data_IF_255267519916
#
_entry.id   IF_255267519916
#
_cell.length_a   1.000
_cell.length_b   1.000
_cell.length_c   1.000
_cell.angle_alpha   90.00
_cell.angle_beta   90.00
_cell.angle_gamma   90.00
#
_symmetry.space_group_name_H-M   'P 1'
#
loop_
_entity.id
_entity.type
_entity.pdbx_description
1 polymer ?
#
# COMPACT_ATOMS: atom_id res chain seq x y z
N UNK A 1 27.35 -29.49 -31.53
CA UNK A 1 26.50 -28.97 -32.52
C UNK A 1 27.76 -27.32 -32.51
N UNK A 2 28.34 -26.98 -33.48
CA UNK A 2 29.15 -25.81 -33.96
C UNK A 2 28.58 -24.86 -34.20
N UNK A 3 28.49 -23.97 -33.50
CA UNK A 3 27.99 -22.25 -34.12
C UNK A 3 29.03 -21.84 -34.87
N UNK A 4 28.57 -20.91 -35.74
CA UNK A 4 29.51 -20.46 -36.81
C UNK A 4 29.66 -18.68 -36.47
N UNK A 5 31.47 -18.61 -36.62
CA UNK A 5 31.67 -17.15 -36.48
C UNK A 5 31.23 -15.94 -37.52
N UNK A 6 30.57 -14.84 -37.12
CA UNK A 6 30.90 -13.83 -37.95
C UNK A 6 31.55 -13.35 -37.74
N UNK A 7 32.34 -12.66 -39.46
CA UNK A 7 33.09 -12.15 -39.49
C UNK A 7 32.14 -10.40 -39.73
N UNK A 8 33.35 -9.77 -38.97
CA UNK A 8 33.29 -8.14 -38.89
C UNK A 8 34.03 -7.31 -39.87
N UNK A 9 33.72 -7.07 -41.34
CA UNK A 9 34.01 -6.47 -41.96
C UNK A 9 33.95 -4.82 -41.89
N UNK A 10 35.39 -4.25 -41.94
CA UNK A 10 35.21 -2.49 -41.21
C UNK A 10 35.42 -2.00 -42.80
N UNK A 11 34.04 -1.26 -42.85
CA UNK A 11 34.54 -0.45 -43.77
C UNK A 11 34.72 1.05 -43.17
N UNK A 12 35.87 1.20 -43.37
CA UNK A 12 36.20 2.78 -43.09
C UNK A 12 35.84 4.02 -44.69
N UNK A 13 34.86 4.69 -43.90
CA UNK A 13 34.23 5.73 -45.09
C UNK A 13 35.06 6.89 -44.64
N UNK A 14 35.82 7.82 -45.59
CA UNK A 14 36.88 8.92 -45.14
C UNK A 14 35.51 10.26 -45.08
N UNK A 15 34.82 10.46 -44.50
CA UNK A 15 34.39 12.03 -43.83
C UNK A 15 35.61 13.29 -44.81
N UNK A 16 35.43 13.38 -45.91
CA UNK A 16 36.34 15.02 -45.91
C UNK A 16 35.20 16.29 -45.20
N UNK A 17 35.92 16.87 -44.32
CA UNK A 17 35.31 18.07 -43.83
C UNK A 17 35.56 19.18 -44.39
N UNK A 18 34.20 19.38 -44.99
CA UNK A 18 34.00 20.99 -45.49
C UNK A 18 34.65 22.17 -44.55
N UNK A 19 35.08 22.97 -44.74
CA UNK A 19 35.03 23.88 -43.34
C UNK A 19 34.38 25.00 -44.14
N UNK A 20 33.20 25.39 -43.63
CA UNK A 20 32.58 26.78 -44.31
C UNK A 20 32.95 27.69 -42.98
N UNK A 21 34.11 28.63 -43.54
CA UNK A 21 34.36 29.67 -42.43
C UNK A 21 32.81 30.71 -42.58
N UNK A 22 32.80 30.72 -41.25
CA UNK A 22 31.75 32.34 -40.84
C UNK A 22 32.46 33.27 -40.76
N UNK A 23 32.28 34.29 -40.77
CA UNK A 23 32.72 35.35 -40.15
C UNK A 23 32.14 35.68 -38.52
N UNK A 24 33.20 36.00 -38.02
CA UNK A 24 33.73 36.59 -36.38
C UNK A 24 32.37 36.54 -35.50
N UNK A 25 31.68 37.94 -36.26
CA UNK A 25 30.23 38.66 -35.55
C UNK A 25 29.34 37.52 -35.32
N UNK A 26 29.06 36.95 -36.63
CA UNK A 26 28.03 36.11 -36.66
C UNK A 26 28.24 34.68 -35.60
N UNK A 27 29.30 33.93 -35.19
CA UNK A 27 29.40 33.04 -34.42
C UNK A 27 29.31 33.68 -32.87
N UNK A 28 29.46 34.44 -32.53
CA UNK A 28 28.83 35.17 -31.65
C UNK A 28 27.82 35.35 -31.19
N UNK A 29 26.71 35.84 -32.08
CA UNK A 29 25.06 35.86 -31.86
C UNK A 29 24.78 34.41 -31.96
N UNK A 30 25.04 33.29 -32.88
CA UNK A 30 24.86 32.12 -32.53
C UNK A 30 25.12 31.43 -31.52
N UNK A 31 26.37 31.61 -30.64
CA UNK A 31 26.78 31.29 -29.37
C UNK A 31 26.13 32.03 -28.10
N UNK A 32 25.46 33.01 -28.26
CA UNK A 32 24.78 33.73 -27.52
C UNK A 32 23.33 33.35 -27.03
N UNK A 33 22.69 32.77 -28.51
CA UNK A 33 21.40 32.49 -28.97
C UNK A 33 21.19 30.70 -28.42
N UNK A 34 22.81 30.10 -28.55
CA UNK A 34 22.02 28.72 -27.91
C UNK A 34 22.80 28.65 -26.63
N UNK A 35 23.40 29.44 -25.98
CA UNK A 35 22.89 30.29 -24.67
C UNK A 35 22.44 30.21 -23.51
N UNK A 36 21.26 31.05 -24.53
CA UNK A 36 19.94 31.10 -24.25
C UNK A 36 19.11 30.44 -24.12
N UNK A 37 18.67 29.50 -25.72
CA UNK A 37 18.20 28.41 -25.71
C UNK A 37 18.46 26.95 -24.49
N UNK A 38 19.75 27.10 -24.66
CA UNK A 38 20.12 25.65 -22.98
C UNK A 38 20.04 26.52 -22.02
N UNK A 39 19.79 27.88 -21.42
CA UNK A 39 19.02 27.87 -20.33
C UNK A 39 17.69 28.44 -19.73
N UNK A 40 16.57 28.06 -20.81
CA UNK A 40 15.46 27.11 -20.80
C UNK A 40 15.24 26.24 -20.88
N UNK A 41 15.91 25.43 -20.27
CA UNK A 41 15.41 24.59 -19.69
C UNK A 41 13.51 24.33 -19.56
N UNK A 42 12.81 24.88 -19.99
CA UNK A 42 11.67 24.70 -19.60
C UNK A 42 11.42 23.67 -18.14
N UNK A 43 11.13 24.00 -17.12
CA UNK A 43 11.20 23.64 -15.98
C UNK A 43 9.98 23.06 -16.23
N UNK A 44 9.84 21.77 -16.16
CA UNK A 44 9.24 20.41 -16.72
C UNK A 44 7.68 20.48 -15.55
N UNK A 45 6.50 21.37 -15.93
CA UNK A 45 5.41 21.74 -14.60
C UNK A 45 4.69 20.60 -14.37
N UNK A 46 4.52 20.92 -13.46
CA UNK A 46 3.62 19.47 -12.80
C UNK A 46 2.13 19.82 -13.67
N UNK A 47 1.09 18.66 -13.36
CA UNK A 47 -0.38 18.71 -13.58
C UNK A 47 -1.40 17.96 -13.14
N UNK A 48 -2.41 18.98 -12.52
CA UNK A 48 -3.21 18.50 -11.89
C UNK A 48 -4.81 18.32 -12.68
N UNK A 49 -5.56 17.60 -12.53
CA UNK A 49 -6.40 17.00 -13.34
C UNK A 49 -7.40 17.01 -12.08
N UNK A 50 -8.94 17.38 -11.84
CA UNK A 50 -10.21 16.87 -10.75
C UNK A 50 -11.11 16.72 -11.92
N UNK A 51 -11.36 15.63 -12.51
CA UNK A 51 -12.70 15.00 -12.57
C UNK A 51 -13.96 15.37 -12.50
N UNK A 52 -14.84 15.16 -12.84
CA UNK A 52 -16.64 15.01 -12.47
C UNK A 52 -17.55 14.61 -13.67
N UNK A 53 -18.49 13.79 -13.19
CA UNK A 53 -19.13 12.83 -13.86
C UNK A 53 -19.63 13.97 -15.43
N UNK A 54 -19.61 15.12 -15.76
CA UNK A 54 -19.43 16.08 -16.86
C UNK A 54 -18.38 16.59 -17.38
N UNK A 55 -17.14 16.13 -17.02
CA UNK A 55 -16.11 16.99 -17.43
C UNK A 55 -14.97 17.27 -16.41
N UNK A 56 -13.91 18.31 -16.33
CA UNK A 56 -12.96 18.93 -15.54
C UNK A 56 -13.60 20.14 -14.38
N UNK A 57 -13.32 19.84 -12.88
CA UNK A 57 -14.13 20.83 -12.17
C UNK A 57 -12.77 21.54 -12.36
N UNK A 58 -11.37 20.86 -12.14
CA UNK A 58 -10.28 21.68 -12.27
C UNK A 58 -9.01 21.17 -13.73
N UNK A 59 -8.23 21.33 -14.57
CA UNK A 59 -7.40 20.42 -15.61
C UNK A 59 -6.51 21.54 -16.15
N UNK A 60 -5.50 21.50 -15.47
CA UNK A 60 -4.14 22.76 -15.63
C UNK A 60 -3.02 21.96 -15.92
N UNK A 61 -1.83 22.06 -16.17
CA UNK A 61 -0.65 21.79 -16.65
C UNK A 61 -0.03 22.90 -16.88
N UNK A 62 1.43 22.94 -16.50
CA UNK A 62 2.49 24.56 -16.09
C UNK A 62 2.39 24.67 -14.89
N UNK A 63 1.69 24.16 -13.82
CA UNK A 63 1.96 24.03 -12.53
C UNK A 63 3.44 24.26 -11.96
N UNK A 64 4.08 25.03 -10.70
CA UNK A 64 5.04 25.22 -10.13
C UNK A 64 4.76 25.50 -9.16
N UNK A 65 5.49 24.65 -7.66
CA UNK A 65 4.88 25.85 -6.00
C UNK A 65 4.17 25.81 -5.81
N UNK A 66 3.64 26.20 -4.83
CA UNK A 66 2.05 26.36 -4.27
C UNK A 66 0.80 26.68 -4.73
N UNK A 67 0.17 26.15 -5.45
CA UNK A 67 -1.17 25.83 -6.11
C UNK A 67 -2.51 25.78 -5.07
N UNK A 68 -3.18 26.63 -4.77
CA UNK A 68 -4.55 26.37 -4.18
C UNK A 68 -5.91 26.62 -4.87
N UNK A 69 -6.58 25.23 -4.68
CA UNK A 69 -8.13 25.51 -5.47
C UNK A 69 -9.16 25.34 -4.38
N UNK A 70 -9.88 26.88 -3.47
CA UNK A 70 -10.91 26.76 -2.73
C UNK A 70 -12.23 26.68 -3.35
N UNK A 71 -12.98 25.84 -3.35
CA UNK A 71 -14.03 25.75 -3.52
C UNK A 71 -15.36 25.76 -2.63
N UNK A 72 -16.58 26.25 -2.82
CA UNK A 72 -17.64 26.68 -2.02
C UNK A 72 -18.66 25.19 -1.80
N UNK A 73 -18.49 24.75 -0.50
CA UNK A 73 -19.52 23.88 -0.80
C UNK A 73 -19.11 22.23 -0.49
N UNK A 74 -19.88 20.85 -0.66
CA UNK A 74 -19.62 20.08 -0.75
C UNK A 74 -18.88 19.77 -2.64
N UNK A 75 -18.29 18.57 -3.00
CA UNK A 75 -17.92 18.31 -4.24
C UNK A 75 -18.35 17.18 -4.56
N UNK A 76 -18.61 16.91 -5.86
CA UNK A 76 -19.11 15.61 -5.72
C UNK A 76 -18.12 15.32 -7.31
N UNK A 77 -17.28 14.59 -7.38
CA UNK A 77 -15.67 14.37 -8.10
C UNK A 77 -15.59 12.55 -8.55
N UNK A 78 -14.97 12.71 -9.49
CA UNK A 78 -14.98 11.57 -10.27
C UNK A 78 -13.27 10.46 -10.11
N UNK A 79 -12.55 11.31 -9.98
CA UNK A 79 -10.48 11.16 -10.06
C UNK A 79 -10.33 12.88 -9.50
N UNK A 80 -9.09 12.64 -9.08
CA UNK A 80 -8.08 13.38 -8.53
C UNK A 80 -6.69 12.59 -9.34
N UNK A 81 -6.60 13.30 -10.69
CA UNK A 81 -4.70 13.11 -10.94
C UNK A 81 -3.80 14.14 -10.70
N UNK A 82 -2.67 13.83 -10.16
CA UNK A 82 -1.24 15.15 -9.77
C UNK A 82 -0.29 14.37 -10.67
N UNK A 83 0.03 14.87 -11.29
CA UNK A 83 1.76 14.33 -11.72
C UNK A 83 2.54 15.42 -11.23
N UNK A 84 3.74 15.40 -10.89
CA UNK A 84 4.94 16.47 -10.72
C UNK A 84 5.85 15.62 -11.50
N UNK A 85 7.02 16.46 -11.60
CA UNK A 85 7.94 16.49 -12.15
C UNK A 85 9.18 16.00 -11.27
N UNK A 86 10.22 15.25 -11.39
CA UNK A 86 11.10 14.96 -10.22
C UNK A 86 12.40 15.75 -10.03
N UNK A 87 12.41 16.29 -8.61
CA UNK A 87 13.14 16.91 -8.00
C UNK A 87 12.63 18.54 -7.96
N UNK A 88 11.04 18.25 -8.14
CA UNK A 88 10.28 19.89 -8.18
C UNK A 88 9.49 19.75 -7.44
N UNK A 89 9.51 20.10 -6.51
CA UNK A 89 8.65 20.76 -5.03
C UNK A 89 7.14 21.55 -5.76
N UNK A 90 6.32 20.36 -6.14
CA UNK A 90 4.71 21.18 -6.23
C UNK A 90 3.95 20.63 -5.62
N UNK A 91 3.25 21.82 -5.13
CA UNK A 91 2.01 21.33 -3.81
C UNK A 91 0.63 21.90 -4.51
N UNK A 92 -0.21 21.03 -4.58
CA UNK A 92 -1.30 21.16 -4.70
C UNK A 92 -2.16 20.82 -3.62
N UNK A 93 -3.26 22.13 -3.39
CA UNK A 93 -4.27 22.14 -2.33
C UNK A 93 -5.41 22.29 -3.04
N UNK A 94 -6.38 21.22 -2.80
CA UNK A 94 -7.67 20.98 -3.22
C UNK A 94 -8.70 21.26 -1.88
N UNK A 95 -9.08 22.87 -1.61
CA UNK A 95 -9.88 23.08 -0.41
C UNK A 95 -11.32 23.28 -0.53
N UNK A 96 -12.29 22.31 -0.92
CA UNK A 96 -13.49 22.39 -0.86
C UNK A 96 -13.98 22.65 0.97
N UNK A 97 -14.95 23.86 1.20
CA UNK A 97 -15.40 23.98 2.71
C UNK A 97 -16.56 22.78 2.80
N UNK A 98 -16.75 21.79 2.46
CA UNK A 98 -17.45 20.56 2.25
C UNK A 98 -16.94 19.49 1.94
N UNK A 99 -17.39 18.20 2.40
CA UNK A 99 -17.10 17.10 2.28
C UNK A 99 -17.03 16.62 0.83
N UNK A 100 -15.92 15.98 0.01
CA UNK A 100 -16.04 15.04 -1.10
C UNK A 100 -16.70 13.58 -1.15
N UNK A 101 -17.33 13.45 -2.28
CA UNK A 101 -17.45 12.53 -2.73
C UNK A 101 -17.05 11.95 -4.03
N UNK A 102 -16.29 11.06 -4.12
CA UNK A 102 -15.23 10.85 -4.89
C UNK A 102 -16.01 9.21 -5.26
N UNK A 103 -16.63 9.36 -6.44
CA UNK A 103 -17.20 7.91 -6.98
C UNK A 103 -16.54 7.36 -8.50
N UNK A 104 -15.78 6.59 -8.77
CA UNK A 104 -14.86 5.73 -9.50
C UNK A 104 -15.32 4.92 -10.01
N UNK A 105 -15.39 4.25 -11.39
CA UNK A 105 -15.85 3.01 -11.63
C UNK A 105 -14.98 2.57 -12.44
N UNK A 106 -13.98 1.60 -12.60
CA UNK A 106 -13.37 1.27 -13.31
C UNK A 106 -13.53 0.73 -14.34
N UNK A 107 -13.16 1.32 -15.84
CA UNK A 107 -13.32 0.65 -16.99
C UNK A 107 -12.97 -0.92 -16.98
N UNK A 108 -13.52 -2.01 -17.54
CA UNK A 108 -13.18 -3.09 -17.64
C UNK A 108 -12.27 -3.81 -18.16
N UNK A 109 -11.67 -2.28 -19.57
CA UNK A 109 -10.24 -2.39 -20.71
C UNK A 109 -9.17 -1.84 -20.09
N UNK A 110 -9.38 -1.50 -19.12
CA UNK A 110 -7.80 -0.69 -18.97
C UNK A 110 -7.75 -0.73 -17.30
N UNK A 111 -6.42 -1.27 -17.40
CA UNK A 111 -5.38 -1.39 -16.05
C UNK A 111 -5.64 0.13 -15.45
N UNK A 112 -4.77 0.32 -13.93
CA UNK A 112 -4.40 1.36 -13.64
C UNK A 112 -5.72 2.95 -13.59
N UNK A 113 -6.62 2.75 -13.50
CA UNK A 113 -7.84 3.30 -12.63
C UNK A 113 -7.99 3.25 -11.47
N UNK A 114 -7.47 4.87 -10.93
CA UNK A 114 -7.59 4.83 -9.50
C UNK A 114 -8.50 6.29 -8.95
N UNK A 115 -9.26 6.04 -7.91
CA UNK A 115 -9.69 7.46 -7.77
C UNK A 115 -8.81 8.47 -7.56
N UNK A 116 -7.71 8.08 -6.63
CA UNK A 116 -6.67 9.32 -6.53
C UNK A 116 -5.31 8.53 -6.72
N UNK A 117 -4.59 9.48 -7.89
CA UNK A 117 -3.21 9.29 -8.68
C UNK A 117 -2.17 9.90 -8.32
N UNK A 118 -1.07 10.27 -7.53
CA UNK A 118 -0.31 11.01 -7.52
C UNK A 118 1.08 10.26 -8.22
N UNK A 119 1.54 10.56 -9.23
CA UNK A 119 2.64 10.57 -9.82
C UNK A 119 3.75 11.32 -10.14
N UNK A 120 4.79 10.85 -9.80
CA UNK A 120 6.34 11.87 -9.58
C UNK A 120 6.17 12.89 -8.30
N UNK A 121 7.21 13.57 -8.37
CA UNK A 121 7.16 14.40 -6.84
C UNK A 121 5.97 15.39 -7.03
N UNK A 122 5.23 15.32 -5.99
CA UNK A 122 4.03 16.34 -6.05
C UNK A 122 3.20 15.90 -4.70
N UNK A 123 3.05 17.20 -3.71
CA UNK A 123 2.16 16.63 -2.66
C UNK A 123 0.63 17.22 -3.22
N UNK A 124 -0.46 16.56 -3.01
CA UNK A 124 -1.61 16.56 -2.80
C UNK A 124 -2.32 17.00 -1.11
N UNK A 125 -2.34 17.76 -1.01
CA UNK A 125 -3.22 18.33 -0.13
C UNK A 125 -4.94 18.39 -0.29
N UNK A 126 -5.94 17.55 0.51
CA UNK A 126 -7.27 17.26 0.73
C UNK A 126 -7.50 18.41 2.03
N UNK A 127 -8.46 19.32 1.57
CA UNK A 127 -9.01 19.99 2.87
C UNK A 127 -8.13 21.17 3.12
N UNK A 128 -8.94 22.27 3.64
CA UNK A 128 -8.00 23.30 5.06
C UNK A 128 -7.85 22.53 6.04
N UNK A 129 -6.95 22.73 6.62
CA UNK A 129 -6.74 22.12 8.12
C UNK A 129 -7.54 22.65 9.21
N UNK A 130 -7.44 21.24 9.86
CA UNK A 130 -8.74 21.43 10.98
C UNK A 130 -10.59 22.07 10.39
N UNK A 131 -10.58 21.32 9.21
CA UNK A 131 -11.87 21.45 8.53
C UNK A 131 -13.27 20.49 9.23
N UNK A 132 -12.71 19.72 9.69
CA UNK A 132 -13.22 18.25 10.30
C UNK A 132 -13.72 17.33 8.91
N UNK A 133 -13.92 17.75 7.66
CA UNK A 133 -14.83 17.46 6.60
C UNK A 133 -14.44 16.07 6.13
N UNK A 134 -15.07 15.48 5.21
CA UNK A 134 -14.36 13.85 4.80
C UNK A 134 -14.45 13.97 3.57
N UNK A 135 -13.60 13.40 2.79
CA UNK A 135 -13.36 12.52 1.72
C UNK A 135 -14.05 10.77 2.01
N UNK A 136 -15.22 10.76 1.09
CA UNK A 136 -15.60 9.74 0.88
C UNK A 136 -15.18 9.14 -0.82
N UNK A 137 -14.38 7.76 -0.99
CA UNK A 137 -13.98 7.37 -1.89
C UNK A 137 -14.91 6.00 -1.75
N UNK A 138 -15.31 5.83 -3.57
CA UNK A 138 -16.08 4.58 -3.85
C UNK A 138 -15.49 4.12 -4.98
N UNK A 139 -14.42 3.53 -5.47
CA UNK A 139 -14.26 2.39 -5.78
C UNK A 139 -14.30 1.43 -6.29
N UNK A 140 -14.86 1.65 -7.40
CA UNK A 140 -15.67 0.18 -8.03
C UNK A 140 -17.07 -0.03 -7.94
N UNK A 141 -17.81 -1.23 -8.30
CA UNK A 141 -18.81 -1.64 -8.13
C UNK A 141 -18.31 -3.34 -8.43
N UNK A 142 -19.77 -3.90 -7.55
CA UNK A 142 -19.48 -5.12 -7.42
C UNK A 142 -19.58 -5.89 -8.97
N UNK A 143 -19.40 -5.33 -10.07
CA UNK A 143 -19.22 -5.80 -11.52
C UNK A 143 -17.80 -5.57 -12.40
N UNK A 144 -17.24 -4.29 -11.35
CA UNK A 144 -15.85 -4.04 -12.00
C UNK A 144 -14.84 -4.48 -11.39
N UNK A 145 -13.92 -4.47 -12.47
CA UNK A 145 -12.20 -4.29 -11.86
C UNK A 145 -11.45 -4.35 -10.69
N UNK A 146 -10.39 -4.80 -9.77
CA UNK A 146 -10.18 -4.41 -8.40
C UNK A 146 -8.82 -3.61 -8.99
N UNK A 147 -8.80 -2.51 -9.42
CA UNK A 147 -8.00 -1.44 -8.89
C UNK A 147 -8.17 -0.97 -8.02
N UNK A 148 -6.64 -0.39 -7.37
CA UNK A 148 -6.43 0.18 -6.44
C UNK A 148 -7.59 1.86 -6.23
N UNK A 149 -7.89 2.65 -4.74
CA UNK A 149 -8.83 3.50 -4.86
C UNK A 149 -7.70 4.67 -5.14
N UNK A 150 -6.72 4.34 -4.08
CA UNK A 150 -5.50 5.41 -3.71
C UNK A 150 -3.94 4.48 -4.69
N UNK A 151 -3.62 5.66 -5.02
CA UNK A 151 -2.24 5.49 -5.67
C UNK A 151 -0.97 6.90 -5.37
N UNK A 152 0.19 6.53 -4.91
CA UNK A 152 0.57 7.58 -4.53
C UNK A 152 2.25 6.69 -4.82
N UNK A 153 3.23 7.68 -5.84
CA UNK A 153 4.10 7.56 -6.60
C UNK A 153 3.55 6.30 -7.64
N UNK A 154 2.75 6.45 -8.49
CA UNK A 154 2.87 5.37 -9.42
C UNK A 154 3.73 5.13 -10.79
N UNK A 155 4.15 6.04 -11.03
CA UNK A 155 5.51 5.52 -11.89
C UNK A 155 6.63 5.90 -11.27
N UNK A 156 7.94 5.08 -10.74
CA UNK A 156 8.79 4.58 -10.26
C UNK A 156 10.12 5.85 -11.22
N UNK A 157 9.53 6.63 -11.77
CA UNK A 157 10.75 7.51 -11.84
C UNK A 157 11.79 8.42 -10.97
N UNK A 158 11.71 7.43 -9.59
CA UNK A 158 12.96 8.70 -8.83
C UNK A 158 12.18 9.37 -8.12
N UNK A 159 11.09 9.50 -8.21
CA UNK A 159 10.12 10.88 -7.61
C UNK A 159 10.46 10.55 -5.91
N UNK A 160 10.79 11.61 -5.31
CA UNK A 160 11.65 11.59 -3.66
C UNK A 160 10.36 12.03 -2.65
N UNK A 161 9.57 12.78 -3.37
CA UNK A 161 8.44 13.65 -2.13
C UNK A 161 7.37 13.69 -2.48
N UNK A 162 6.53 12.43 -3.28
CA UNK A 162 5.41 12.04 -3.34
C UNK A 162 4.48 12.10 -2.07
N UNK A 163 3.55 12.74 -2.03
CA UNK A 163 2.49 12.53 -1.05
C UNK A 163 1.00 12.91 -0.89
N UNK A 164 -0.10 12.30 -0.34
CA UNK A 164 -1.34 12.80 -0.08
C UNK A 164 -1.66 12.79 1.15
N UNK A 165 -1.83 13.79 1.68
CA UNK A 165 -2.32 15.06 2.59
C UNK A 165 -4.11 15.11 3.04
N UNK A 166 -4.63 13.95 3.59
CA UNK A 166 -5.94 14.18 3.79
C UNK A 166 -6.49 14.99 5.20
N UNK A 167 -6.64 16.71 5.33
CA UNK A 167 -6.46 17.93 6.55
C UNK A 167 -7.74 17.38 7.06
N UNK A 168 -8.15 15.74 7.20
CA UNK A 168 -10.01 15.63 7.76
C UNK A 168 -9.94 13.95 7.56
N UNK A 169 -11.31 13.61 7.47
CA UNK A 169 -11.32 12.39 7.39
C UNK A 169 -11.12 11.75 5.90
N UNK A 170 -10.68 10.48 6.08
CA UNK A 170 -10.86 9.35 4.73
C UNK A 170 -11.33 7.75 4.80
N UNK A 171 -12.60 7.90 4.00
CA UNK A 171 -13.52 6.93 3.67
C UNK A 171 -13.30 5.85 2.90
N UNK A 172 -13.73 4.81 2.62
CA UNK A 172 -13.28 4.08 1.23
C UNK A 172 -13.64 2.60 1.49
N UNK A 173 -14.98 3.09 0.45
CA UNK A 173 -15.29 1.77 -0.47
C UNK A 173 -14.82 1.22 -1.31
N UNK A 174 -14.32 -0.23 -1.12
CA UNK A 174 -14.26 -0.64 -2.50
C UNK A 174 -14.58 -2.01 -2.65
N UNK A 175 -15.06 -2.01 -4.07
CA UNK A 175 -15.73 -3.28 -4.98
C UNK A 175 -14.89 -3.48 -5.84
N UNK A 176 -15.11 -4.97 -6.04
CA UNK A 176 -14.70 -5.40 -7.27
C UNK A 176 -15.29 -7.70 -7.76
N UNK A 177 -14.82 -7.75 -8.55
CA UNK A 177 -16.20 -8.59 -9.52
C UNK A 177 -14.61 -9.58 -10.38
N UNK A 178 -13.75 -9.34 -10.57
CA UNK A 178 -13.11 -9.78 -11.52
C UNK A 178 -11.88 -10.08 -11.85
N UNK A 179 -10.86 -9.07 -11.05
CA UNK A 179 -9.37 -9.21 -11.16
C UNK A 179 -8.93 -7.83 -10.21
N UNK A 180 -8.17 -8.55 -9.35
CA UNK A 180 -7.00 -7.69 -9.04
C UNK A 180 -5.80 -7.31 -9.24
N UNK A 181 -5.84 -6.25 -10.47
CA UNK A 181 -4.63 -5.66 -10.60
C UNK A 181 -3.67 -5.02 -9.98
N UNK A 182 -3.86 -4.76 -8.81
CA UNK A 182 -3.15 -3.86 -7.22
C UNK A 182 -2.93 -4.67 -6.21
N UNK A 183 -1.66 -4.32 -5.69
CA UNK A 183 -1.73 -4.93 -4.16
C UNK A 183 -2.15 -4.24 -3.34
N UNK A 184 -3.28 -3.24 -3.32
CA UNK A 184 -4.04 -2.81 -2.41
C UNK A 184 -4.85 -2.02 -3.20
N UNK A 185 -5.80 -1.47 -1.86
CA UNK A 185 -6.89 -0.25 -2.08
C UNK A 185 -6.13 0.97 -1.55
N UNK A 186 -4.96 0.90 -0.67
CA UNK A 186 -4.19 2.11 -0.62
C UNK A 186 -2.66 1.52 -1.14
N UNK A 187 -1.85 2.01 -2.25
CA UNK A 187 -0.99 1.74 -2.61
C UNK A 187 -0.01 2.88 -2.88
N UNK A 188 1.09 2.61 -1.66
CA UNK A 188 2.19 3.53 -1.72
C UNK A 188 3.11 2.67 -2.03
N UNK A 189 3.83 3.15 -2.85
CA UNK A 189 5.53 2.88 -3.22
C UNK A 189 6.40 3.87 -3.44
N UNK A 190 7.63 3.96 -2.13
CA UNK A 190 8.67 4.52 -2.36
C UNK A 190 9.70 3.69 -3.36
N UNK A 191 10.10 3.69 -4.34
CA UNK A 191 11.32 2.76 -5.04
C UNK A 191 12.53 3.90 -5.18
N UNK A 192 12.99 5.37 -4.52
CA UNK A 192 13.53 5.48 -4.89
C UNK A 192 14.90 4.84 -3.98
N UNK A 193 15.59 4.15 -4.77
CA UNK A 193 17.29 3.69 -4.32
C UNK A 193 18.04 5.26 -4.59
N UNK A 194 17.88 5.94 -3.82
CA UNK A 194 18.45 7.22 -3.45
C UNK A 194 19.91 6.77 -2.14
N UNK A 195 20.81 6.50 -2.47
CA UNK A 195 22.07 6.74 -2.17
C UNK A 195 22.18 7.79 -1.19
N UNK A 196 21.78 8.39 0.31
CA UNK A 196 22.22 9.38 1.22
C UNK A 196 21.05 9.97 1.71
N UNK A 197 19.91 9.75 1.09
CA UNK A 197 18.89 11.01 1.81
C UNK A 197 18.57 10.75 2.95
N UNK A 198 18.56 10.82 4.22
CA UNK A 198 17.74 10.56 5.49
C UNK A 198 16.39 11.41 5.19
N UNK A 199 15.42 11.25 4.50
CA UNK A 199 13.95 11.66 4.41
C UNK A 199 13.05 10.55 5.39
N UNK A 200 13.55 10.64 6.59
CA UNK A 200 13.07 9.47 7.90
C UNK A 200 11.92 10.01 8.39
N UNK A 201 11.70 11.69 8.02
CA UNK A 201 10.52 12.14 8.31
C UNK A 201 9.63 13.08 7.34
N UNK A 202 9.27 12.43 6.57
CA UNK A 202 8.48 12.22 5.53
C UNK A 202 7.21 11.24 5.17
N UNK A 203 6.06 11.72 5.41
CA UNK A 203 4.85 10.91 4.83
C UNK A 203 4.57 10.86 3.67
N UNK A 204 4.52 9.74 2.95
CA UNK A 204 3.62 9.50 1.79
C UNK A 204 2.57 9.63 1.77
N UNK A 205 1.66 9.24 2.66
CA UNK A 205 0.12 9.25 3.28
C UNK A 205 0.41 9.99 4.51
N UNK A 206 -0.62 10.88 4.25
CA UNK A 206 -1.19 11.13 6.25
C UNK A 206 -2.77 11.82 6.02
N UNK A 207 -2.99 11.36 6.70
CA UNK A 207 -4.87 11.55 7.37
C UNK A 207 -4.86 12.17 8.84
N UNK A 208 -4.94 13.22 8.99
CA UNK A 208 -5.28 13.94 10.35
C UNK A 208 -6.72 13.71 10.81
N UNK A 209 -7.40 13.33 10.05
CA UNK A 209 -9.11 12.14 10.91
C UNK A 209 -9.07 11.21 10.81
N UNK A 210 -9.76 10.44 10.95
CA UNK A 210 -10.38 9.29 11.07
C UNK A 210 -9.76 8.54 9.68
N UNK A 211 -9.65 7.30 9.73
CA UNK A 211 -9.25 6.37 8.36
C UNK A 211 -10.32 5.35 8.30
N UNK A 212 -11.91 5.14 7.99
CA UNK A 212 -12.31 3.80 7.63
C UNK A 212 -12.37 3.37 6.41
N UNK A 213 -12.00 1.95 6.37
CA UNK A 213 -11.77 1.44 5.18
C UNK A 213 -12.78 0.01 5.03
N UNK A 214 -13.05 -0.25 3.78
CA UNK A 214 -14.12 -1.38 4.05
C UNK A 214 -13.67 -1.91 2.12
N UNK A 215 -13.50 -3.21 2.29
CA UNK A 215 -13.48 -3.81 0.50
C UNK A 215 -14.27 -5.34 0.38
N UNK A 216 -14.45 -5.31 -0.52
CA UNK A 216 -15.64 -6.52 -1.14
C UNK A 216 -15.42 -6.86 -2.27
N UNK A 217 -14.86 -8.35 -2.01
CA UNK A 217 -14.30 -8.91 -4.03
C UNK A 217 -14.73 -9.80 -4.21
N UNK A 218 -15.90 -9.85 -4.63
CA UNK A 218 -16.60 -11.67 -4.93
C UNK A 218 -16.40 -12.33 -5.66
N UNK A 219 -15.57 -12.18 -6.48
CA UNK A 219 -15.29 -13.50 -6.79
C UNK A 219 -13.76 -13.27 -8.01
N UNK A 220 -12.65 -13.47 -7.77
CA UNK A 220 -11.46 -13.22 -8.68
C UNK A 220 -10.98 -14.19 -9.14
N UNK A 221 -10.48 -14.39 -10.45
CA UNK A 221 -9.71 -15.57 -11.15
C UNK A 221 -8.19 -15.66 -10.27
N UNK A 222 -7.73 -14.38 -9.66
CA UNK A 222 -6.30 -14.30 -9.38
C UNK A 222 -6.00 -12.99 -8.89
N UNK A 223 -5.10 -12.73 -7.69
CA UNK A 223 -4.93 -12.05 -7.36
C UNK A 223 -3.13 -11.94 -7.97
N UNK A 224 -3.00 -10.70 -8.10
CA UNK A 224 -1.59 -10.50 -9.41
C UNK A 224 -0.51 -10.16 -7.77
N UNK A 225 0.44 -11.15 -7.93
CA UNK A 225 1.94 -10.62 -7.25
C UNK A 225 1.47 -10.20 -5.87
N UNK A 226 1.46 -12.33 -4.83
CA UNK A 226 2.05 -11.99 -3.34
C UNK A 226 1.01 -11.79 -2.45
N UNK A 227 -0.46 -11.07 -3.01
CA UNK A 227 -1.18 -11.00 -1.90
C UNK A 227 -1.87 -9.55 -2.64
N UNK A 228 -3.10 -9.12 -1.32
CA UNK A 228 -3.81 -7.87 -1.72
C UNK A 228 -4.10 -7.26 -0.34
N UNK A 229 -4.05 -6.11 0.04
CA UNK A 229 -3.87 -5.58 1.13
C UNK A 229 -4.85 -4.37 1.16
N UNK A 230 -5.45 -4.16 2.32
CA UNK A 230 -6.65 -2.94 2.35
C UNK A 230 -5.25 -1.52 2.40
N UNK A 231 -4.19 -1.80 2.82
CA UNK A 231 -3.04 -0.77 2.82
C UNK A 231 -1.46 -1.48 2.79
N UNK A 232 -1.51 -1.31 1.20
CA UNK A 232 0.04 -1.85 0.56
C UNK A 232 1.17 -0.71 0.46
N UNK A 233 2.32 -1.10 1.47
CA UNK A 233 3.10 0.28 1.14
C UNK A 233 4.24 -0.75 1.43
N UNK A 234 5.22 -0.17 0.51
CA UNK A 234 6.34 -0.31 -0.31
C UNK A 234 7.73 0.84 -0.17
N UNK A 235 8.10 0.28 0.73
CA UNK A 235 9.35 1.18 0.88
C UNK A 235 8.46 2.92 1.44
N UNK A 236 7.50 2.99 1.87
CA UNK A 236 6.57 4.34 1.78
C UNK A 236 5.97 4.38 2.91
N UNK A 237 6.08 5.46 3.77
CA UNK A 237 5.68 5.95 5.10
C UNK A 237 4.07 6.28 5.55
N UNK A 238 3.34 5.98 6.36
CA UNK A 238 1.69 6.39 6.41
C UNK A 238 2.00 6.44 7.78
N UNK A 239 1.10 7.97 8.20
CA UNK A 239 0.61 8.43 9.43
C UNK A 239 -0.92 8.60 9.47
N UNK A 240 -1.58 7.85 10.56
CA UNK A 240 -3.00 8.26 11.00
C UNK A 240 -2.89 8.59 12.07
N UNK A 241 -4.41 9.87 12.30
CA UNK A 241 -3.83 10.78 13.58
C UNK A 241 -5.19 10.30 14.58
N UNK A 242 -5.98 9.91 13.32
CA UNK A 242 -7.63 9.68 14.03
C UNK A 242 -7.56 8.43 14.17
N UNK A 243 -8.87 7.73 14.25
CA UNK A 243 -9.30 6.05 14.77
C UNK A 243 -8.69 5.70 13.34
N UNK A 244 -8.68 4.35 13.33
CA UNK A 244 -8.32 3.39 11.67
C UNK A 244 -9.31 2.68 12.18
N UNK A 245 -10.28 2.18 11.07
CA UNK A 245 -11.09 1.21 11.09
C UNK A 245 -11.32 0.45 10.18
N UNK A 246 -11.00 -0.91 9.99
CA UNK A 246 -10.70 -1.69 8.39
C UNK A 246 -11.32 -2.79 8.64
N UNK A 247 -11.62 -3.47 7.48
CA UNK A 247 -12.27 -4.56 6.93
C UNK A 247 -12.53 -4.99 5.73
N UNK A 248 -12.10 -6.17 5.41
CA UNK A 248 -11.82 -6.85 4.05
C UNK A 248 -12.75 -8.44 4.21
N UNK A 249 -13.87 -7.88 3.02
CA UNK A 249 -14.03 -9.70 2.34
C UNK A 249 -13.59 -9.86 1.32
N UNK A 250 -13.11 -11.11 0.95
CA UNK A 250 -12.45 -11.13 -0.17
C UNK A 250 -12.46 -12.72 -0.98
N UNK A 251 -12.84 -12.91 -1.92
CA UNK A 251 -13.02 -14.71 -2.50
C UNK A 251 -12.56 -14.74 -3.78
N UNK A 252 -11.44 -15.48 -3.81
CA UNK A 252 -10.29 -15.67 -5.03
C UNK A 252 -9.96 -16.99 -4.79
N UNK A 253 -9.47 -17.17 -6.07
CA UNK A 253 -8.91 -18.82 -6.40
C UNK A 253 -7.91 -19.12 -5.46
N UNK A 254 -6.82 -18.06 -5.40
CA UNK A 254 -5.71 -18.80 -4.05
C UNK A 254 -5.19 -17.38 -3.82
N UNK A 255 -4.21 -16.83 -2.56
CA UNK A 255 -3.13 -16.08 -2.48
C UNK A 255 -3.72 -15.70 -0.47
N UNK A 256 -3.04 -14.15 -0.93
CA UNK A 256 -3.22 -13.89 1.07
C UNK A 256 -3.70 -12.46 0.46
N UNK A 257 -4.96 -12.04 1.64
CA UNK A 257 -4.82 -10.83 2.10
C UNK A 257 -4.50 -10.06 3.69
N UNK A 258 -4.07 -8.89 3.21
CA UNK A 258 -3.63 -8.07 4.55
C UNK A 258 -4.81 -7.03 5.35
N UNK A 259 -4.68 -6.62 6.07
CA UNK A 259 -5.55 -5.57 6.46
C UNK A 259 -3.93 -4.05 6.61
N UNK A 260 -3.00 -4.64 6.74
CA UNK A 260 -1.85 -4.03 6.24
C UNK A 260 -0.82 -4.32 5.95
N UNK A 261 -0.40 -4.43 4.83
CA UNK A 261 1.23 -4.76 4.54
C UNK A 261 2.40 -3.42 4.56
N UNK A 262 3.09 -4.15 4.83
CA UNK A 262 4.82 -3.29 4.75
C UNK A 262 6.12 -4.23 4.85
N UNK A 263 6.56 -3.91 3.71
CA UNK A 263 7.33 -4.36 3.29
C UNK A 263 8.30 -2.94 3.14
N UNK A 264 10.05 -3.25 3.06
CA UNK A 264 10.71 -2.35 2.58
C UNK A 264 11.15 -1.94 0.87
N UNK A 265 10.55 -2.64 0.16
CA UNK A 265 10.60 -2.80 -1.33
C UNK A 265 12.37 -3.41 -1.88
N UNK A 266 12.13 -2.61 -2.89
CA UNK A 266 13.20 -1.97 -3.46
C UNK A 266 14.32 -0.94 -2.81
N UNK A 267 13.86 -0.21 -1.97
CA UNK A 267 14.24 1.01 -1.47
C UNK A 267 14.96 0.49 -0.38
N UNK A 268 16.36 1.25 -0.03
CA UNK A 268 17.22 1.74 1.12
C UNK A 268 16.77 2.55 2.04
N UNK A 269 15.24 2.47 1.78
CA UNK A 269 14.18 3.29 3.67
C UNK A 269 13.99 2.34 3.99
N UNK A 270 14.00 3.31 5.88
CA UNK A 270 13.03 1.75 6.55
C UNK A 270 11.51 2.44 6.75
N UNK A 271 10.38 1.88 6.27
CA UNK A 271 9.41 2.22 6.01
C UNK A 271 8.99 2.27 7.43
N UNK A 272 7.90 3.21 8.04
CA UNK A 272 7.23 3.33 8.97
C UNK A 272 5.68 3.60 8.36
N UNK A 273 4.74 3.06 9.79
CA UNK A 273 3.43 2.98 9.93
C UNK A 273 3.16 3.40 11.37
N UNK A 274 2.47 4.93 11.46
CA UNK A 274 1.95 5.48 12.80
C UNK A 274 0.51 5.37 12.28
N UNK A 275 -0.22 4.82 13.57
CA UNK A 275 -1.78 4.67 14.19
C UNK A 275 -1.62 5.66 15.21
N UNK A 276 -2.33 6.68 15.10
CA UNK A 276 -2.18 7.51 16.41
C UNK A 276 -3.34 7.40 17.43
N UNK A 277 -4.57 7.43 16.71
CA UNK A 277 -5.69 7.05 17.65
C UNK A 277 -6.53 5.16 17.72
N UNK A 278 -7.11 5.36 18.27
CA UNK A 278 -8.26 3.52 18.38
C UNK A 278 -7.69 2.89 16.90
N UNK A 279 -7.21 2.10 17.01
CA UNK A 279 -7.09 0.67 15.80
C UNK A 279 -7.78 -0.29 15.62
N UNK A 280 -8.53 -0.34 14.78
CA UNK A 280 -9.26 -2.08 14.52
C UNK A 280 -9.30 -2.68 13.16
N UNK A 281 -8.93 -3.49 13.07
CA UNK A 281 -8.81 -4.02 12.03
C UNK A 281 -9.77 -5.64 12.37
N UNK A 282 -10.68 -5.70 11.25
CA UNK A 282 -11.87 -6.92 11.58
C UNK A 282 -12.34 -7.02 10.59
N UNK A 283 -12.75 -8.43 10.57
CA UNK A 283 -13.55 -8.69 9.67
C UNK A 283 -12.93 -9.14 8.26
N UNK A 284 -11.95 -9.20 8.44
CA UNK A 284 -10.67 -9.98 7.26
C UNK A 284 -10.68 -11.18 7.00
N UNK A 285 -11.67 -11.67 6.22
CA UNK A 285 -12.19 -12.89 5.62
C UNK A 285 -11.57 -12.75 4.58
N UNK A 286 -11.05 -14.30 4.21
CA UNK A 286 -10.41 -14.44 2.81
C UNK A 286 -10.53 -16.45 2.48
N UNK A 287 -11.75 -16.32 1.54
CA UNK A 287 -12.30 -17.60 0.72
C UNK A 287 -11.30 -17.80 -0.57
N UNK A 288 -10.54 -18.82 -0.27
CA UNK A 288 -9.92 -19.48 -1.56
C UNK A 288 -10.60 -20.50 -2.20
N UNK A 289 -10.46 -20.50 -3.28
CA UNK A 289 -11.51 -21.84 -4.14
C UNK A 289 -10.35 -22.77 -4.48
N UNK A 290 -8.74 -22.32 -4.40
CA UNK A 290 -7.87 -23.17 -4.62
C UNK A 290 -6.95 -23.91 -3.48
N UNK A 291 -5.73 -24.05 -3.39
CA UNK A 291 -5.17 -24.67 -2.67
C UNK A 291 -4.34 -24.08 -1.30
N UNK A 292 -4.54 -22.86 -1.79
CA UNK A 292 -3.78 -21.57 -0.86
C UNK A 292 -4.56 -20.42 -0.40
N UNK A 293 -4.63 -19.92 1.27
CA UNK A 293 -5.60 -19.53 2.07
C UNK A 293 -4.38 -18.27 2.62
N UNK A 294 -4.15 -16.98 2.73
CA UNK A 294 -3.25 -16.33 4.02
C UNK A 294 -4.57 -15.32 4.01
N UNK A 295 -4.50 -14.90 5.63
CA UNK A 295 -4.88 -14.05 6.18
C UNK A 295 -4.72 -12.95 7.13
N UNK A 296 -4.13 -12.02 7.49
CA UNK A 296 -3.09 -10.94 8.58
C UNK A 296 -3.81 -9.82 8.53
N UNK A 297 -4.13 -9.60 9.89
CA UNK A 297 -4.75 -8.07 10.40
C UNK A 297 -3.71 -7.08 9.97
N UNK A 298 -2.49 -7.17 10.84
CA UNK A 298 -0.92 -6.19 10.22
C UNK A 298 0.23 -7.35 10.04
N UNK A 299 0.60 -7.14 8.69
CA UNK A 299 2.11 -8.04 8.26
C UNK A 299 3.24 -7.10 8.15
N UNK A 300 4.22 -7.20 9.15
CA UNK A 300 5.43 -6.24 8.78
C UNK A 300 6.09 -7.36 8.65
N UNK A 301 7.19 -7.16 7.20
CA UNK A 301 7.80 -7.69 6.61
C UNK A 301 9.38 -7.29 6.19
N UNK A 302 10.57 -7.59 6.82
CA UNK A 302 11.90 -6.90 6.69
C UNK A 302 12.44 -7.69 5.86
N UNK A 303 12.25 -9.17 5.18
CA UNK A 303 12.37 -10.34 4.18
C UNK A 303 12.75 -9.21 2.98
N UNK A 304 13.79 -8.74 2.58
CA UNK A 304 14.31 -8.81 1.63
C UNK A 304 15.17 -9.75 1.09
N UNK A 305 14.61 -9.99 -0.48
CA UNK A 305 15.45 -11.06 -1.16
C UNK A 305 17.22 -10.57 -1.36
N UNK A 306 17.16 -9.25 -1.20
CA UNK A 306 18.54 -8.79 -1.80
C UNK A 306 19.42 -7.66 -0.95
N UNK A 307 18.62 -7.27 0.33
CA UNK A 307 19.54 -6.74 1.25
C UNK A 307 19.27 -6.50 2.86
N UNK A 308 20.06 -6.63 3.37
CA UNK A 308 20.24 -6.42 4.83
C UNK A 308 19.71 -5.25 5.42
N UNK A 309 18.81 -5.60 6.91
CA UNK A 309 18.95 -4.53 7.45
C UNK A 309 18.25 -3.49 7.46
N UNK A 310 16.87 -3.08 7.13
CA UNK A 310 16.43 -2.20 6.18
C UNK A 310 14.80 -2.27 7.93
N UNK A 311 14.79 -1.45 8.91
CA UNK A 311 14.08 -1.45 9.72
C UNK A 311 12.94 -1.28 9.15
N UNK A 312 11.92 -2.22 9.36
CA UNK A 312 10.28 -2.08 8.61
C UNK A 312 9.61 -1.75 10.17
N UNK A 313 8.62 -0.43 10.66
CA UNK A 313 8.34 -0.44 11.20
C UNK A 313 6.63 -0.04 11.62
N UNK A 314 6.03 -0.66 12.52
CA UNK A 314 4.18 -0.26 12.76
C UNK A 314 4.28 0.17 14.29
N UNK A 315 3.80 1.34 14.41
CA UNK A 315 3.35 1.69 15.65
C UNK A 315 2.04 2.16 15.65
N UNK A 316 1.32 1.36 16.90
CA UNK A 316 -0.10 1.59 17.22
C UNK A 316 -0.17 2.55 18.44
N UNK A 317 -0.16 4.01 18.46
CA UNK A 317 -0.15 4.46 19.71
C UNK A 317 -1.57 4.07 21.10
N UNK A 318 -2.04 4.03 20.45
CA UNK A 318 -3.24 3.47 21.32
C UNK A 318 -4.18 2.45 21.23
N UNK A 319 -5.43 1.84 22.03
CA UNK A 319 -5.62 0.29 21.89
C UNK A 319 -6.10 -0.11 20.48
N UNK A 320 -5.28 -0.93 20.40
CA UNK A 320 -5.65 -1.91 19.16
C UNK A 320 -6.97 -3.18 19.63
N UNK A 321 -7.51 -3.76 18.15
CA UNK A 321 -8.42 -4.15 17.99
C UNK A 321 -8.20 -5.05 16.74
N UNK A 322 -8.11 -6.40 16.94
CA UNK A 322 -7.50 -7.33 15.62
C UNK A 322 -8.48 -8.32 15.85
N UNK A 323 -9.23 -8.39 15.20
CA UNK A 323 -10.66 -9.64 15.31
C UNK A 323 -11.52 -10.19 14.32
N UNK A 324 -11.90 -11.35 14.16
CA UNK A 324 -12.82 -11.95 12.72
C UNK A 324 -11.62 -12.32 11.64
N UNK A 325 -10.43 -12.56 11.94
CA UNK A 325 -9.55 -13.12 10.73
C UNK A 325 -9.53 -14.26 10.50
N UNK A 326 -9.72 -14.46 9.28
CA UNK A 326 -9.87 -15.87 8.45
C UNK A 326 -9.72 -15.86 7.25
N UNK A 327 -9.16 -16.94 7.03
CA UNK A 327 -8.58 -17.70 5.85
C UNK A 327 -9.31 -19.19 5.35
N UNK A 328 -9.92 -19.38 4.61
CA UNK A 328 -10.33 -20.84 3.94
C UNK A 328 -10.23 -21.12 2.77
N UNK A 329 -9.01 -22.35 2.33
CA UNK A 329 -8.73 -23.12 1.24
C UNK A 329 -9.37 -24.24 1.42
N UNK A 330 -10.50 -23.94 0.10
CA UNK A 330 -11.63 -24.91 0.05
C UNK A 330 -11.42 -26.41 -1.26
N UNK A 331 -10.04 -26.10 -2.04
CA UNK A 331 -9.66 -27.14 -2.27
C UNK A 331 -8.84 -27.90 -1.10
N UNK A 332 -8.73 -29.40 -1.00
CA UNK A 332 -8.05 -30.57 -0.57
C UNK A 332 -6.98 -31.04 -1.24
N UNK A 333 -5.74 -31.35 -0.63
CA UNK A 333 -4.30 -31.77 -1.57
C UNK A 333 -3.59 -32.00 -0.48
N UNK A 334 -2.33 -32.54 -1.14
CA UNK A 334 -1.25 -32.82 0.15
C UNK A 334 -0.27 -31.60 -0.19
N UNK A 335 -1.04 -30.43 -0.82
CA UNK A 335 0.18 -29.24 -1.10
C UNK A 335 -1.56 -28.09 -0.56
N UNK A 336 -2.22 -28.55 0.00
CA UNK A 336 -3.46 -27.46 0.71
C UNK A 336 -2.80 -26.80 1.79
N UNK A 337 -3.07 -25.73 1.65
CA UNK A 337 -2.21 -24.85 3.01
C UNK A 337 -3.38 -23.26 3.45
N UNK A 338 -3.32 -23.39 4.52
CA UNK A 338 -4.64 -22.05 5.30
C UNK A 338 -3.35 -21.46 6.37
N UNK A 339 -3.42 -20.42 6.34
CA UNK A 339 -2.45 -19.49 7.19
C UNK A 339 -3.40 -18.15 7.77
N UNK A 340 -3.27 -17.92 8.76
CA UNK A 340 -3.57 -16.49 9.57
C UNK A 340 -3.16 -16.41 10.63
N UNK A 341 -2.93 -14.72 10.57
CA UNK A 341 -2.13 -14.43 11.47
C UNK A 341 -2.62 -12.70 11.92
N UNK A 342 -3.13 -12.65 13.80
CA UNK A 342 -3.21 -11.14 13.89
C UNK A 342 -2.46 -10.10 13.59
N UNK A 343 -1.37 -10.12 13.74
CA UNK A 343 -0.24 -9.50 13.99
C UNK A 343 0.47 -10.26 13.73
N UNK A 344 2.08 -9.95 12.44
CA UNK A 344 2.54 -10.48 12.48
C UNK A 344 4.09 -9.90 11.59
N UNK A 345 5.05 -9.68 12.67
CA UNK A 345 6.14 -9.29 12.21
C UNK A 345 7.48 -10.65 11.67
N UNK A 346 7.82 -10.10 10.60
CA UNK A 346 8.70 -11.17 9.79
C UNK A 346 9.78 -10.82 9.47
N UNK A 347 10.98 -11.36 9.26
CA UNK A 347 12.46 -10.88 9.68
C UNK A 347 12.89 -9.86 10.39
N UNK A 348 13.98 -10.28 11.05
CA UNK A 348 15.21 -9.93 11.97
C UNK A 348 14.98 -8.36 11.72
N UNK A 349 14.50 -7.45 11.39
CA UNK A 349 14.13 -6.14 11.65
C UNK A 349 13.09 -5.57 11.01
N UNK A 350 11.85 -6.37 11.39
CA UNK A 350 10.41 -6.26 11.34
C UNK A 350 9.98 -5.68 12.70
N UNK A 351 9.55 -5.35 13.20
CA UNK A 351 9.31 -4.49 14.46
C UNK A 351 7.19 -4.09 14.53
N UNK A 352 6.63 -4.66 15.36
CA UNK A 352 5.37 -3.66 15.53
C UNK A 352 5.35 -3.47 17.29
N UNK A 353 4.75 -2.72 16.92
CA UNK A 353 4.46 -2.14 18.53
C UNK A 353 3.36 -1.57 18.92
N UNK A 354 2.58 -1.88 19.81
CA UNK A 354 1.54 -1.59 20.92
C UNK A 354 1.65 -0.93 22.08
N UNK A 355 1.39 0.27 21.78
CA UNK A 355 1.90 1.42 23.18
C UNK A 355 1.00 1.13 23.89
N UNK A 356 0.26 0.91 24.11
CA UNK A 356 -1.32 0.74 25.23
C UNK A 356 -2.14 -0.64 25.35
N UNK A 357 -2.66 -0.97 24.58
CA UNK A 357 -3.08 -2.72 24.62
C UNK A 357 -3.66 -3.01 23.27
N UNK A 358 -3.57 -4.21 23.48
CA UNK A 358 -4.07 -4.94 22.13
C UNK A 358 -5.06 -6.14 22.42
N UNK A 359 -5.82 -6.50 21.68
CA UNK A 359 -6.85 -7.32 22.27
C UNK A 359 -7.21 -7.83 20.84
N UNK A 360 -6.71 -9.44 20.63
CA UNK A 360 -6.95 -10.48 19.87
C UNK A 360 -8.31 -11.51 19.80
N UNK A 361 -9.27 -11.48 19.17
CA UNK A 361 -9.90 -12.44 19.08
C UNK A 361 -10.21 -13.52 17.66
N UNK A 362 -10.60 -14.46 17.66
CA UNK A 362 -11.51 -15.23 16.63
C UNK A 362 -10.63 -14.90 15.58
N UNK A 363 -9.56 -16.04 15.49
CA UNK A 363 -8.64 -15.66 14.66
C UNK A 363 -8.59 -17.45 14.33
N UNK A 364 -8.99 -17.69 12.45
CA UNK A 364 -9.54 -18.59 12.06
C UNK A 364 -8.76 -19.43 10.87
N UNK A 365 -8.00 -20.50 11.12
CA UNK A 365 -7.59 -21.29 9.34
C UNK A 365 -8.44 -22.48 9.32
N UNK A 366 -8.92 -22.67 7.82
CA UNK A 366 -9.03 -23.81 7.43
C UNK A 366 -8.90 -23.95 6.28
N UNK A 367 -8.45 -25.52 5.50
CA UNK A 367 -9.19 -26.26 5.14
C UNK A 367 -9.54 -27.28 4.55
N UNK A 368 -10.24 -27.15 3.62
CA UNK A 368 -11.59 -27.75 3.36
C UNK A 368 -12.72 -27.47 3.75
N UNK A 369 -13.72 -27.90 3.35
CA UNK A 369 -15.10 -27.95 4.35
C UNK A 369 -15.10 -28.04 5.92
N UNK A 370 -14.85 -26.81 6.94
CA UNK A 370 -15.26 -27.37 8.44
C UNK A 370 -16.59 -28.03 8.80
N UNK A 371 -17.13 -28.42 7.95
CA UNK A 371 -18.03 -29.35 8.09
C UNK A 371 -17.98 -30.70 7.76
N UNK A 372 -16.94 -30.52 6.35
CA UNK A 372 -16.94 -32.15 6.09
C UNK A 372 -16.17 -33.13 6.74
N UNK A 373 -16.60 -34.26 7.20
CA UNK A 373 -15.59 -35.68 7.73
C UNK A 373 -14.62 -36.30 6.45
N UNK A 374 -13.56 -35.70 6.69
CA UNK A 374 -12.68 -35.82 5.63
C UNK A 374 -11.26 -36.22 5.73
N UNK A 375 -10.80 -37.07 5.92
CA UNK A 375 -9.27 -37.85 6.59
C UNK A 375 -8.23 -37.43 5.16
N UNK A 376 -8.03 -36.09 4.55
CA UNK A 376 -7.28 -36.05 4.20
C UNK A 376 -5.62 -35.62 4.76
N UNK A 377 -4.59 -36.30 4.30
CA UNK A 377 -3.50 -36.66 5.01
C UNK A 377 -2.53 -35.19 4.10
N UNK A 378 -1.63 -34.49 4.88
CA UNK A 378 -1.06 -33.17 3.96
C UNK A 378 -1.48 -31.87 4.47
N UNK A 379 -2.63 -31.82 4.52
CA UNK A 379 -2.90 -30.27 4.58
C UNK A 379 -2.83 -29.91 5.77
N UNK A 380 -1.93 -28.21 5.76
CA UNK A 380 -2.19 -27.45 6.48
C UNK A 380 -3.00 -26.62 7.27
N UNK A 381 -3.36 -26.26 8.46
CA UNK A 381 -4.36 -25.06 8.63
C UNK A 381 -3.20 -24.29 10.22
N UNK A 382 -3.00 -23.36 10.10
CA UNK A 382 -2.21 -22.55 10.76
C UNK A 382 -2.79 -21.65 11.26
N UNK A 383 -3.07 -20.94 12.68
CA UNK A 383 -3.35 -19.45 12.72
C UNK A 383 -3.28 -19.10 14.30
N UNK A 384 -2.44 -18.23 14.04
CA UNK A 384 -1.76 -17.63 15.14
C UNK A 384 -2.58 -16.05 15.34
N UNK A 385 -2.55 -15.83 16.84
CA UNK A 385 -2.89 -14.05 17.45
C UNK A 385 -1.84 -13.57 16.86
N UNK A 386 -0.35 -14.09 17.60
CA UNK A 386 0.66 -13.11 17.17
C UNK A 386 1.66 -14.20 16.74
N UNK A 387 2.30 -13.57 15.55
CA UNK A 387 3.24 -14.21 15.10
C UNK A 387 4.88 -12.77 14.59
N UNK A 388 5.99 -14.14 15.44
CA UNK A 388 7.13 -13.09 15.18
C UNK A 388 8.02 -14.01 14.52
N UNK A 389 8.67 -14.03 12.88
CA UNK A 389 9.24 -15.22 12.12
C UNK A 389 10.35 -14.74 12.25
N UNK A 390 11.79 -15.46 11.59
CA UNK A 390 12.89 -15.05 11.58
C UNK A 390 13.57 -13.95 12.13
N UNK A 391 13.35 -13.65 13.39
CA UNK A 391 14.12 -12.58 14.47
C UNK A 391 13.16 -11.12 14.46
N UNK A 392 12.06 -11.38 13.87
CA UNK A 392 10.68 -10.64 13.79
C UNK A 392 10.49 -9.88 15.41
N UNK A 393 9.97 -8.63 15.97
CA UNK A 393 9.42 -8.60 16.96
C UNK A 393 8.26 -7.93 17.42
N UNK A 394 7.14 -8.27 17.59
CA UNK A 394 6.19 -7.66 18.01
C UNK A 394 5.87 -7.17 19.84
N UNK A 395 6.44 -6.35 20.17
CA UNK A 395 6.18 -6.16 21.41
C UNK A 395 5.03 -4.75 21.96
N UNK A 396 4.21 -4.83 22.76
CA UNK A 396 3.18 -4.48 23.88
C UNK A 396 3.75 -3.88 25.19
N UNK A 397 3.32 -2.75 24.76
CA UNK A 397 3.66 -2.02 26.37
C UNK A 397 2.52 -1.75 27.09
N UNK A 398 2.55 -2.12 28.39
CA UNK A 398 1.16 -1.90 29.11
C UNK A 398 1.93 -0.71 30.24
N UNK A 399 2.13 0.54 29.83
CA UNK A 399 2.29 1.65 30.11
C UNK A 399 1.14 2.53 30.73
N UNK A 400 -0.26 1.62 30.87
CA UNK A 400 -1.24 2.50 31.72
C UNK A 400 -1.87 1.85 32.62
N UNK A 401 -2.46 2.58 33.50
CA UNK A 401 -3.38 1.68 34.73
C UNK A 401 -4.48 0.81 34.61
N UNK A 402 -4.46 0.95 33.34
CA UNK A 402 -5.38 -0.80 33.17
C UNK A 402 -4.20 -1.54 32.66
N UNK A 403 -3.72 -2.32 33.63
CA UNK A 403 -2.95 -3.57 33.02
C UNK A 403 -3.70 -4.52 32.44
N UNK A 404 -3.89 -4.68 31.07
CA UNK A 404 -4.39 -5.76 30.18
C UNK A 404 -3.68 -5.30 29.02
N UNK A 405 -2.32 -5.53 28.76
CA UNK A 405 -1.17 -5.74 27.56
C UNK A 405 -1.74 -6.49 26.63
N UNK A 406 -1.95 -7.79 26.86
CA UNK A 406 -2.64 -8.31 25.85
C UNK A 406 -3.92 -9.36 26.04
N UNK A 407 -5.03 -9.26 25.41
CA UNK A 407 -6.10 -10.07 25.52
C UNK A 407 -6.59 -10.76 24.73
N UNK A 408 -6.06 -12.40 24.73
CA UNK A 408 -6.77 -13.25 23.68
C UNK A 408 -8.45 -13.65 24.14
N UNK A 409 -9.33 -13.07 23.37
CA UNK A 409 -10.71 -13.74 23.85
C UNK A 409 -11.43 -14.21 22.64
N UNK A 410 -11.85 -15.84 22.73
CA UNK A 410 -12.17 -16.75 21.63
C UNK A 410 -11.54 -17.53 21.18
N UNK A 411 -12.10 -18.47 20.37
CA UNK A 411 -10.79 -19.45 19.85
C UNK A 411 -9.80 -18.74 19.09
N UNK A 412 -8.72 -19.05 18.98
CA UNK A 412 -8.03 -19.72 18.04
C UNK A 412 -7.67 -21.03 17.30
N UNK A 413 -8.57 -20.90 15.62
CA UNK A 413 -8.94 -22.07 15.87
C UNK A 413 -7.82 -22.46 14.22
N UNK A 414 -7.74 -23.39 14.37
CA UNK A 414 -6.99 -24.37 12.97
C UNK A 414 -7.56 -25.38 12.69
N UNK A 415 -8.38 -26.13 11.03
CA UNK A 415 -9.47 -26.85 10.69
C UNK A 415 -8.23 -27.38 9.69
N UNK A 416 -7.58 -28.47 9.65
CA UNK A 416 -7.26 -29.00 8.67
C UNK A 416 -7.39 -31.49 8.98
N UNK A 417 -6.71 -31.39 7.77
CA UNK A 417 -6.83 -33.06 7.85
C UNK A 417 -8.46 -33.76 8.70
N UNK A 418 -9.38 -33.18 9.16
CA UNK A 418 -10.22 -33.52 9.85
C UNK A 418 -10.26 -33.48 11.24
N UNK A 419 -9.17 -32.44 11.62
CA UNK A 419 -8.77 -32.87 13.59
C UNK A 419 -9.13 -31.08 13.74
N UNK A 420 -9.95 -30.88 14.49
CA UNK A 420 -10.06 -29.80 15.28
C UNK A 420 -9.14 -29.33 16.47
N UNK A 421 -8.49 -28.99 16.57
CA UNK A 421 -7.67 -28.61 17.38
C UNK A 421 -7.77 -26.66 17.77
N UNK A 422 -8.21 -26.92 19.16
CA UNK A 422 -8.30 -26.08 19.76
C UNK A 422 -7.36 -25.61 20.51
N UNK A 423 -6.77 -24.98 20.47
CA UNK A 423 -5.52 -24.74 21.09
C UNK A 423 -5.68 -23.41 22.11
N UNK A 424 -5.65 -24.36 24.00
CA UNK A 424 -5.85 -23.50 25.00
C UNK A 424 -4.50 -22.63 24.96
N UNK A 425 -4.75 -21.37 25.31
CA UNK A 425 -3.80 -20.06 24.90
C UNK A 425 -2.64 -20.45 25.64
N UNK A 426 -2.40 -21.57 26.56
CA UNK A 426 -0.89 -21.76 27.09
C UNK A 426 -0.08 -23.09 26.35
N UNK A 427 -0.98 -23.41 25.38
CA UNK A 427 -0.52 -24.25 24.11
C UNK A 427 -0.47 -24.34 22.97
N UNK A 428 -0.57 -22.97 22.79
CA UNK A 428 -0.61 -22.19 21.44
C UNK A 428 1.35 -21.99 21.39
N UNK A 429 1.94 -22.90 20.80
CA UNK A 429 3.11 -22.73 20.13
C UNK A 429 3.31 -21.17 20.02
N UNK A 430 3.69 -20.35 20.61
CA UNK A 430 4.31 -18.79 20.52
C UNK A 430 5.77 -19.26 20.25
N UNK A 431 5.94 -19.35 18.64
CA UNK A 431 6.67 -19.61 18.01
C UNK A 431 7.67 -18.10 17.81
N UNK A 432 8.06 -17.96 19.38
CA UNK A 432 8.47 -16.60 20.06
C UNK A 432 9.53 -17.16 19.95
N UNK A 433 10.25 -15.90 18.91
CA UNK A 433 11.73 -15.77 18.63
C UNK A 433 11.86 -14.86 20.16
N UNK A 434 10.69 -13.56 20.17
CA UNK A 434 10.36 -12.54 20.79
C UNK A 434 9.23 -12.11 21.37
N UNK A 435 8.57 -12.38 21.84
CA UNK A 435 7.38 -11.66 22.44
C UNK A 435 8.00 -10.72 23.91
N UNK A 436 8.08 -9.32 23.35
CA UNK A 436 8.76 -8.99 24.73
C UNK A 436 7.58 -8.11 25.69
N UNK A 437 7.00 -8.86 27.04
CA UNK A 437 5.87 -7.90 27.39
C UNK A 437 7.04 -7.13 28.06
N UNK A 438 6.45 -5.59 28.22
CA UNK A 438 7.22 -4.91 29.42
C UNK A 438 6.47 -4.22 30.07
N UNK A 439 6.73 -4.88 31.48
CA UNK A 439 5.74 -3.78 32.61
C UNK A 439 5.44 -2.97 32.65
#
# INVERSE_FOLDING_TARGET
>A
MRFPRLNSDFVSSKSEAFAIAYPKKTLSALVSAALLAVCCTSASAGSVAISTASGYLYDKSGLSGNVSLPVDGPQNISEIRLEGNKGENFNFSFEPKGDINLVFIPNRNYANESSIVIAGDGELNIFEKGSGNTLFIKQGTKDSRGEAAVIVNENNNGATHALLHVNGNLNIEHYANSYLDSAGVIQLWDNTAHAGGNNRDQNNFYVEGDLIGFTDVLKTTYIVNYGFAFMSLEGANAKIDGKTDISMNVHVHSGGIYGLRLNPGNSNYEPQVTFGGKTEFHDIRLLAEGSQAEAYGIHADSMDVFSNHFLTQVTVNSDAVIRDISAQALTKGDDSYAYVSGAEAHGGNAEIYFDKGLQIRNVSATVGDKNADSGASGEGAEAYAISALHGGKVIVNGSGSSASVVQLENDILSYGGGMKETCPWWKCNFLTQTLTLLD
#
